data_IF_859582883902
#
_entry.id   IF_859582883902
#
_cell.length_a   1.000
_cell.length_b   1.000
_cell.length_c   1.000
_cell.angle_alpha   90.00
_cell.angle_beta   90.00
_cell.angle_gamma   90.00
#
_symmetry.space_group_name_H-M   'P 1'
#
loop_
_entity.id
_entity.type
_entity.pdbx_description
1 polymer ?
#
# COMPACT_ATOMS: atom_id res chain seq x y z
N UNK A 1 19.41 11.61 3.14
CA UNK A 1 19.36 11.01 3.57
C UNK A 1 19.46 10.28 5.28
N UNK A 2 19.88 11.18 6.47
CA UNK A 2 19.84 11.05 8.01
C UNK A 2 18.24 11.18 8.54
N UNK A 3 17.95 12.01 7.91
CA UNK A 3 16.86 12.53 8.32
C UNK A 3 15.13 11.41 8.31
N UNK A 4 15.24 11.34 6.74
CA UNK A 4 14.37 10.59 6.57
C UNK A 4 14.25 8.50 6.92
N UNK A 5 15.51 8.56 7.05
CA UNK A 5 15.63 6.98 8.02
C UNK A 5 15.85 7.33 9.77
N UNK A 6 15.83 8.39 9.90
CA UNK A 6 15.33 9.06 11.40
C UNK A 6 13.97 9.08 11.93
N UNK A 7 13.35 9.23 10.83
CA UNK A 7 11.34 9.69 10.34
C UNK A 7 10.89 8.27 10.24
N UNK A 8 11.75 7.52 9.72
CA UNK A 8 10.94 6.22 9.56
C UNK A 8 11.60 5.07 10.69
N UNK A 9 12.70 5.30 11.66
CA UNK A 9 13.02 4.59 12.98
C UNK A 9 11.90 5.12 13.63
N UNK A 10 12.10 6.32 13.83
CA UNK A 10 10.78 6.66 14.94
C UNK A 10 9.34 6.18 14.80
N UNK A 11 8.70 5.93 13.39
CA UNK A 11 8.05 5.42 13.53
C UNK A 11 8.17 3.86 13.58
N UNK A 12 8.89 2.92 13.20
CA UNK A 12 8.66 1.72 13.48
C UNK A 12 9.04 1.72 15.06
N UNK A 13 9.73 2.48 16.10
CA UNK A 13 9.70 2.51 17.39
C UNK A 13 8.33 2.66 17.83
N UNK A 14 7.25 3.82 17.42
CA UNK A 14 6.11 3.61 17.09
C UNK A 14 5.10 2.97 17.31
N UNK A 15 5.08 2.56 16.08
CA UNK A 15 4.06 0.53 16.01
C UNK A 15 4.79 -0.09 17.19
N UNK A 16 5.89 -0.37 17.12
CA UNK A 16 6.21 -1.18 18.61
C UNK A 16 5.66 -0.82 19.83
N UNK A 17 5.68 0.40 19.93
CA UNK A 17 5.31 0.94 21.61
C UNK A 17 3.60 0.91 21.46
N UNK A 18 2.86 0.69 20.12
CA UNK A 18 1.43 0.20 19.88
C UNK A 18 1.09 -0.98 20.12
N UNK A 19 1.96 -2.25 20.08
CA UNK A 19 2.08 -3.18 20.22
C UNK A 19 1.71 -4.02 18.83
N UNK A 20 2.32 -3.37 17.72
CA UNK A 20 2.23 -3.66 16.49
C UNK A 20 3.80 -3.75 15.92
N UNK A 21 3.76 -4.98 15.53
CA UNK A 21 5.62 -5.60 15.24
C UNK A 21 5.12 -5.57 13.50
N UNK A 22 5.79 -5.26 12.75
CA UNK A 22 5.63 -5.36 11.70
C UNK A 22 6.51 -6.38 10.89
N UNK A 23 5.82 -6.86 10.35
CA UNK A 23 7.07 -8.41 9.72
C UNK A 23 6.39 -9.65 10.86
N UNK A 24 5.77 -9.59 11.97
CA UNK A 24 5.17 -10.71 12.38
C UNK A 24 3.74 -11.41 11.82
N UNK A 25 2.89 -10.51 10.80
CA UNK A 25 2.19 -11.56 9.98
C UNK A 25 2.83 -11.95 8.80
N UNK A 26 3.94 -11.67 8.18
CA UNK A 26 4.89 -11.76 7.22
C UNK A 26 4.97 -13.63 7.69
N UNK A 27 5.81 -13.58 8.53
CA UNK A 27 6.15 -14.81 9.25
C UNK A 27 5.22 -15.22 9.40
N UNK A 28 4.05 -15.64 10.10
CA UNK A 28 3.01 -16.70 10.52
C UNK A 28 3.02 -16.79 8.94
N UNK A 29 2.60 -15.64 7.74
CA UNK A 29 1.97 -15.88 6.69
C UNK A 29 2.90 -17.58 5.81
N UNK A 30 4.38 -16.84 6.47
CA UNK A 30 5.47 -18.37 5.79
C UNK A 30 5.27 -19.60 6.87
N UNK A 31 5.11 -19.49 7.82
CA UNK A 31 4.91 -20.77 8.76
C UNK A 31 3.07 -21.37 8.31
N UNK A 32 2.23 -21.21 8.15
CA UNK A 32 1.15 -21.36 7.35
C UNK A 32 0.80 -21.88 6.06
N UNK A 33 1.29 -21.29 5.56
CA UNK A 33 1.82 -21.57 3.80
C UNK A 33 2.88 -22.85 4.41
N UNK A 34 3.68 -23.21 4.95
CA UNK A 34 4.49 -24.70 4.99
C UNK A 34 3.16 -25.44 5.15
N UNK A 35 2.71 -24.84 6.90
CA UNK A 35 2.07 -26.34 7.23
C UNK A 35 0.58 -26.53 6.17
N UNK A 36 0.36 -25.48 5.57
CA UNK A 36 -1.25 -26.26 4.28
C UNK A 36 -0.33 -27.37 3.22
N UNK A 37 1.59 -26.74 2.87
CA UNK A 37 2.08 -27.25 1.40
C UNK A 37 1.46 -26.23 0.45
N UNK A 38 1.45 -24.62 0.55
CA UNK A 38 1.15 -23.74 -0.23
C UNK A 38 2.32 -23.33 -0.84
N UNK A 39 2.72 -22.52 -1.97
CA UNK A 39 3.92 -22.29 -2.47
C UNK A 39 4.02 -21.02 -1.24
N UNK A 40 4.75 -20.15 -1.27
CA UNK A 40 5.47 -19.31 -0.43
C UNK A 40 5.75 -18.48 -1.06
N UNK A 41 5.32 -16.64 -1.60
CA UNK A 41 6.09 -15.78 -2.92
C UNK A 41 6.19 -15.12 -2.31
N UNK A 42 7.31 -13.74 -2.34
CA UNK A 42 7.44 -12.14 -1.64
C UNK A 42 6.63 -11.78 -3.27
N UNK A 43 6.00 -11.05 -2.71
CA UNK A 43 5.19 -10.04 -4.16
C UNK A 43 5.56 -8.62 -3.66
N UNK A 44 6.42 -7.95 -3.02
CA UNK A 44 6.76 -6.59 -2.38
C UNK A 44 8.21 -6.17 -3.38
N UNK A 45 8.38 -5.02 -3.40
CA UNK A 45 9.53 -4.61 -3.96
C UNK A 45 11.02 -5.04 -3.09
N UNK A 46 11.70 -5.30 -3.79
CA UNK A 46 13.13 -5.40 -3.37
C UNK A 46 13.51 -3.95 -1.99
N UNK A 47 13.82 -4.10 -0.78
CA UNK A 47 13.92 -2.85 -0.19
C UNK A 47 14.79 -2.18 -0.48
N UNK A 48 16.20 -2.54 -0.97
CA UNK A 48 17.62 -1.76 -1.74
C UNK A 48 16.89 -0.45 -2.34
N UNK A 49 15.84 -1.51 -3.35
CA UNK A 49 15.61 -0.59 -4.57
C UNK A 49 14.41 0.68 -4.16
N UNK A 50 13.77 0.25 -3.07
CA UNK A 50 12.48 1.38 -2.13
C UNK A 50 13.60 2.34 -1.59
N UNK A 51 14.83 1.78 -1.21
CA UNK A 51 15.59 2.83 -0.43
C UNK A 51 16.37 3.26 -1.05
N UNK A 52 16.64 3.26 -2.34
CA UNK A 52 17.40 3.85 -3.68
C UNK A 52 16.18 4.90 -4.01
N UNK A 53 15.22 4.58 -4.29
CA UNK A 53 14.36 5.67 -4.81
C UNK A 53 13.85 6.36 -3.81
N UNK A 54 13.98 6.32 -2.92
CA UNK A 54 13.72 7.08 -1.30
C UNK A 54 14.74 8.03 -1.05
N UNK A 55 15.74 7.65 -1.33
CA UNK A 55 17.43 8.40 -1.09
C UNK A 55 17.13 9.32 -2.18
N UNK A 56 16.54 9.59 -3.29
CA UNK A 56 16.42 10.27 -4.14
C UNK A 56 15.62 11.70 -4.21
N UNK A 57 14.48 11.12 -3.21
CA UNK A 57 13.47 12.02 -2.52
C UNK A 57 14.32 13.49 -1.95
N UNK A 58 14.54 14.31 -2.60
CA UNK A 58 14.50 16.15 -2.19
C UNK A 58 14.47 16.18 -0.93
N UNK A 59 15.47 16.35 -0.10
CA UNK A 59 14.59 16.62 1.32
C UNK A 59 14.39 17.99 1.91
N UNK A 60 14.98 19.00 1.35
CA UNK A 60 14.83 20.12 2.05
C UNK A 60 13.60 21.30 1.86
N UNK A 61 13.30 21.19 -0.02
CA UNK A 61 12.14 21.83 -0.32
C UNK A 61 10.60 20.83 0.42
N UNK A 62 10.95 19.37 0.08
CA UNK A 62 9.59 18.62 0.56
C UNK A 62 9.57 19.08 2.48
N UNK A 63 10.79 18.78 3.45
CA UNK A 63 10.27 18.96 4.61
C UNK A 63 9.55 20.44 5.17
N UNK A 64 10.25 21.38 4.40
CA UNK A 64 9.79 22.53 4.15
C UNK A 64 8.78 23.20 4.16
N UNK A 65 7.95 22.50 2.58
CA UNK A 65 6.73 22.05 2.37
C UNK A 65 5.88 21.51 3.43
N UNK A 66 6.51 20.14 4.23
CA UNK A 66 5.59 19.19 4.74
C UNK A 66 5.71 20.11 6.21
N UNK A 67 6.63 20.94 6.83
CA UNK A 67 6.48 21.41 7.82
C UNK A 67 5.09 23.01 8.06
N UNK A 68 4.84 23.38 6.79
CA UNK A 68 3.93 24.40 6.86
C UNK A 68 2.87 23.90 6.52
N UNK A 69 2.31 22.68 5.86
CA UNK A 69 1.34 22.07 5.89
C UNK A 69 0.87 21.18 6.97
N UNK A 70 1.71 20.31 7.83
CA UNK A 70 1.70 19.72 9.23
C UNK A 70 0.85 20.77 10.02
N UNK A 71 1.35 21.74 10.07
CA UNK A 71 1.17 23.42 10.97
C UNK A 71 -0.38 23.36 10.88
N UNK A 72 -0.79 23.83 9.68
CA UNK A 72 -2.34 24.29 9.17
C UNK A 72 -2.96 22.90 9.62
N UNK A 73 -2.79 21.68 9.24
CA UNK A 73 -3.77 20.51 9.04
C UNK A 73 -3.65 19.84 10.68
N UNK A 74 -2.86 19.80 11.18
CA UNK A 74 -2.30 19.91 13.28
C UNK A 74 -2.94 20.43 14.26
N UNK A 75 -3.52 21.70 13.93
CA UNK A 75 -4.58 22.38 14.65
C UNK A 75 -6.08 22.35 14.26
N UNK A 76 -6.31 21.11 13.39
CA UNK A 76 -7.55 21.13 13.29
C UNK A 76 -8.11 19.56 13.33
N UNK A 77 -7.38 18.49 12.95
CA UNK A 77 -7.55 17.18 13.43
C UNK A 77 -7.44 16.19 14.54
N UNK A 78 -8.20 16.31 15.23
CA UNK A 78 -8.81 15.04 16.02
C UNK A 78 -8.16 13.81 16.09
N UNK A 79 -7.44 13.41 14.87
CA UNK A 79 -7.30 11.99 14.07
C UNK A 79 -5.32 11.97 14.39
N UNK A 80 -4.88 13.23 14.33
CA UNK A 80 -3.32 12.71 14.82
C UNK A 80 -3.40 12.94 16.68
N UNK A 81 -4.85 12.74 16.87
CA UNK A 81 -4.62 12.20 18.26
C UNK A 81 -4.15 10.53 18.58
N UNK A 82 -5.26 10.03 18.07
CA UNK A 82 -5.19 8.51 17.32
C UNK A 82 -4.17 7.76 16.92
N UNK A 83 -3.70 8.56 15.85
CA UNK A 83 -1.72 8.52 15.85
C UNK A 83 -1.29 8.40 16.68
N UNK A 84 -1.39 9.52 17.50
CA UNK A 84 -0.18 9.31 19.05
C UNK A 84 -1.01 8.73 19.84
N UNK A 85 -2.24 8.17 20.13
CA UNK A 85 -2.06 6.92 21.02
C UNK A 85 -2.44 5.48 20.51
N UNK A 86 -2.01 5.36 19.46
CA UNK A 86 -1.41 3.95 19.08
C UNK A 86 -2.60 3.32 18.65
N UNK A 87 -3.65 3.43 17.90
CA UNK A 87 -4.73 2.91 17.76
C UNK A 87 -4.84 3.01 15.76
N UNK A 88 -4.33 1.45 15.41
CA UNK A 88 -4.09 1.49 14.28
C UNK A 88 -5.11 0.42 13.25
N UNK A 89 -6.43 0.43 13.14
CA UNK A 89 -7.51 0.28 12.61
C UNK A 89 -7.16 0.31 11.30
N UNK A 90 -7.80 0.04 10.58
CA UNK A 90 -7.95 0.02 9.03
C UNK A 90 -8.12 1.30 8.39
N UNK A 91 -9.31 1.94 9.08
CA UNK A 91 -9.25 3.15 9.14
C UNK A 91 -8.82 4.09 9.67
N UNK A 92 -8.10 4.26 10.33
CA UNK A 92 -7.22 5.08 11.52
C UNK A 92 -5.88 4.82 9.78
N UNK A 93 -5.40 3.85 10.02
CA UNK A 93 -3.97 3.53 8.99
C UNK A 93 -4.37 4.60 7.59
N UNK A 94 -5.87 3.89 6.79
CA UNK A 94 -5.99 5.14 5.57
C UNK A 94 -5.93 6.32 5.98
N UNK A 95 -6.81 7.01 6.71
CA UNK A 95 -6.50 8.32 7.01
C UNK A 95 -5.28 9.04 7.55
N UNK A 96 -4.05 8.35 8.03
CA UNK A 96 -2.78 8.36 8.47
C UNK A 96 -2.13 8.68 6.94
N UNK A 97 -2.51 7.47 6.33
CA UNK A 97 -1.92 7.42 4.89
C UNK A 97 -2.28 8.62 4.15
N UNK A 98 -3.54 9.28 3.88
CA UNK A 98 -4.02 10.25 3.22
C UNK A 98 -3.54 11.31 4.00
N UNK A 99 -2.82 11.63 4.99
CA UNK A 99 -2.51 12.69 5.42
C UNK A 99 -1.32 12.96 5.17
N UNK A 100 -0.40 12.14 5.17
CA UNK A 100 0.96 11.54 4.46
C UNK A 100 1.41 12.21 3.15
N UNK A 101 -0.34 12.09 2.29
CA UNK A 101 -0.27 12.10 0.83
C UNK A 101 -0.11 12.99 0.95
N UNK A 102 -0.79 14.47 1.59
CA UNK A 102 -0.75 16.09 1.88
C UNK A 102 0.28 16.09 2.15
N UNK A 103 0.89 15.65 3.35
CA UNK A 103 2.21 16.30 3.76
C UNK A 103 3.39 16.35 2.76
N UNK A 104 3.61 14.68 2.56
CA UNK A 104 4.77 14.08 1.98
C UNK A 104 4.76 13.16 0.51
N UNK A 105 3.61 14.23 -0.22
CA UNK A 105 3.20 12.93 -1.68
C UNK A 105 4.11 12.38 -1.94
N UNK A 106 5.61 13.27 -2.23
CA UNK A 106 6.72 12.24 -2.80
C UNK A 106 7.28 11.03 -2.13
N UNK A 107 7.19 10.99 -0.57
CA UNK A 107 7.52 10.27 0.38
C UNK A 107 6.10 9.30 0.38
N UNK A 108 5.01 9.38 0.02
CA UNK A 108 4.21 8.42 0.24
C UNK A 108 3.83 7.52 -0.94
N UNK A 109 4.46 8.20 -2.46
CA UNK A 109 4.27 7.40 -3.65
C UNK A 109 5.29 6.56 -4.05
N UNK A 110 6.56 6.93 -3.02
CA UNK A 110 7.68 5.81 -3.11
C UNK A 110 7.30 4.64 -2.21
N UNK A 111 6.74 4.93 -1.16
CA UNK A 111 6.89 3.78 -0.12
C UNK A 111 5.84 3.15 0.17
N UNK A 112 4.47 3.91 -0.50
CA UNK A 112 2.92 2.82 -0.49
C UNK A 112 3.04 2.79 -2.18
N UNK A 113 2.32 4.05 -2.46
CA UNK A 113 1.65 3.68 -4.03
C UNK A 113 2.87 3.07 -5.06
N UNK A 114 4.04 2.78 -5.55
CA UNK A 114 4.96 2.54 -6.25
C UNK A 114 4.90 0.43 -5.74
N UNK A 115 4.47 0.79 -4.25
CA UNK A 115 5.10 -0.75 -4.16
C UNK A 115 3.67 -1.09 -4.05
N UNK A 116 2.33 -0.19 -4.35
CA UNK A 116 1.38 -1.05 -4.26
C UNK A 116 1.41 -1.77 -5.75
N UNK A 117 1.50 -0.63 -6.57
CA UNK A 117 1.73 -1.42 -8.47
C UNK A 117 2.38 -2.35 -8.46
N UNK A 118 3.80 -2.60 -7.82
CA UNK A 118 4.40 -3.96 -7.78
C UNK A 118 4.08 -4.81 -7.30
N UNK A 119 3.36 -5.18 -6.31
CA UNK A 119 2.84 -6.03 -5.71
C UNK A 119 1.38 -6.34 -6.29
N UNK A 120 0.74 -5.13 -7.23
CA UNK A 120 -0.50 -6.12 -8.02
C UNK A 120 0.00 -5.92 -9.24
N UNK A 121 1.13 -6.02 -9.45
CA UNK A 121 1.49 -6.52 -11.04
C UNK A 121 2.08 -8.07 -10.40
N UNK A 122 2.89 -7.93 -9.76
CA UNK A 122 3.13 -9.73 -9.27
C UNK A 122 1.88 -10.44 -9.02
N UNK A 123 1.17 -10.34 -8.22
CA UNK A 123 -0.36 -10.56 -7.76
C UNK A 123 -0.72 -11.21 -9.08
N UNK A 124 -1.21 -10.39 -10.20
CA UNK A 124 -1.96 -10.14 -11.25
C UNK A 124 -1.03 -11.33 -12.11
N UNK A 125 0.01 -11.79 -12.09
CA UNK A 125 1.42 -12.78 -12.92
C UNK A 125 0.73 -14.09 -12.31
N UNK A 126 0.80 -14.36 -11.27
CA UNK A 126 0.47 -16.00 -10.89
C UNK A 126 -1.47 -16.68 -11.19
N UNK A 127 -1.06 -18.18 -11.04
CA UNK A 127 -2.46 -18.37 -11.63
C UNK A 127 -2.78 -19.24 -10.71
N UNK A 128 -3.94 -19.76 -10.65
CA UNK A 128 -4.98 -20.29 -9.51
C UNK A 128 -5.29 -19.62 -8.27
N UNK A 129 -5.71 -20.16 -7.41
CA UNK A 129 -6.03 -19.93 -5.46
C UNK A 129 -4.74 -19.27 -5.30
N UNK A 130 -5.05 -17.99 -5.23
CA UNK A 130 -3.75 -17.14 -4.41
C UNK A 130 -4.41 -16.62 -2.67
N UNK A 131 -3.45 -16.00 -1.74
CA UNK A 131 -3.65 -15.54 -0.58
C UNK A 131 -2.81 -14.79 -0.65
N UNK A 132 -2.76 -13.34 -0.56
CA UNK A 132 -2.09 -12.12 -0.37
C UNK A 132 -2.12 -11.78 1.19
N UNK A 133 -0.92 -12.10 2.42
CA UNK A 133 -0.91 -11.20 3.09
C UNK A 133 -0.16 -9.87 2.67
N UNK A 134 -0.76 -8.96 3.22
CA UNK A 134 0.05 -7.24 2.77
C UNK A 134 -0.37 -6.84 3.82
N UNK A 135 1.04 -5.56 4.47
CA UNK A 135 0.38 -4.12 5.66
C UNK A 135 -0.93 -3.85 5.16
N UNK A 136 -1.18 -3.50 5.74
CA UNK A 136 -2.68 -2.23 5.81
C UNK A 136 -2.17 -1.12 5.06
N UNK A 137 -1.30 -0.22 4.92
CA UNK A 137 -1.32 0.59 4.40
C UNK A 137 -1.19 0.60 2.69
N UNK A 138 -1.25 -0.83 2.71
CA UNK A 138 -1.27 -1.10 0.46
C UNK A 138 -3.16 -1.48 0.48
N UNK A 139 -3.57 -2.29 1.49
CA UNK A 139 -4.56 -2.77 0.85
C UNK A 139 -5.61 -2.48 0.20
N UNK A 140 -6.01 -0.85 0.38
CA UNK A 140 -6.94 0.16 -0.43
C UNK A 140 -6.13 0.39 -1.77
N UNK A 141 -4.76 0.66 -1.84
CA UNK A 141 -4.40 0.73 -2.79
C UNK A 141 -4.17 -0.45 -3.92
N UNK A 142 -4.35 -1.81 -3.48
CA UNK A 142 -3.93 -3.08 -4.28
C UNK A 142 -5.31 -3.02 -4.78
N UNK A 143 -6.74 -2.78 -3.89
CA UNK A 143 -7.99 -2.98 -3.73
C UNK A 143 -8.07 -2.48 -5.25
N UNK A 144 -8.04 -1.03 -5.31
CA UNK A 144 -8.65 -0.18 -6.21
C UNK A 144 -7.75 -0.41 -7.35
N UNK A 145 -6.83 -1.22 -7.81
CA UNK A 145 -6.05 -0.82 -8.90
C UNK A 145 -6.41 -2.29 -9.24
N UNK A 146 -7.15 -3.26 -8.43
CA UNK A 146 -8.04 -4.65 -8.96
C UNK A 146 -8.99 -4.33 -9.62
N UNK A 147 -10.05 -3.37 -8.64
CA UNK A 147 -11.30 -3.13 -9.31
C UNK A 147 -10.83 -2.47 -10.75
N UNK A 148 -10.41 -2.11 -11.01
CA UNK A 148 -9.78 -0.86 -12.11
C UNK A 148 -9.45 -1.79 -13.10
N UNK A 149 -8.49 -2.72 -13.30
CA UNK A 149 -8.03 -3.77 -13.58
C UNK A 149 -9.51 -4.74 -14.18
N UNK A 150 -10.29 -4.91 -13.05
CA UNK A 150 -11.81 -5.35 -13.93
C UNK A 150 -12.41 -5.05 -14.97
N UNK A 151 -12.72 -3.70 -14.62
CA UNK A 151 -13.12 -2.48 -15.26
C UNK A 151 -12.66 -2.61 -16.50
N UNK A 152 -11.73 -3.01 -17.20
CA UNK A 152 -10.92 -3.00 -18.02
C UNK A 152 -10.94 -4.64 -18.55
N UNK A 153 -10.93 -5.35 -17.94
CA UNK A 153 -11.00 -6.46 -18.31
C UNK A 153 -12.09 -7.05 -18.91
N UNK A 154 -13.43 -6.01 -18.28
CA UNK A 154 -14.93 -6.35 -18.53
C UNK A 154 -15.20 -5.75 -20.14
N UNK A 155 -14.71 -4.30 -20.29
CA UNK A 155 -14.78 -3.22 -21.61
C UNK A 155 -13.91 -4.07 -22.71
N UNK A 156 -13.22 -4.74 -22.30
CA UNK A 156 -12.12 -5.33 -23.83
C UNK A 156 -13.13 -6.82 -24.21
N UNK A 157 -14.10 -7.23 -23.57
CA UNK A 157 -14.77 -8.38 -24.00
C UNK A 157 -15.75 -7.52 -25.39
N UNK A 158 -15.39 -8.18 -26.65
CA UNK A 158 -16.07 -7.97 -27.96
C UNK A 158 -17.73 -8.39 -27.69
N UNK A 159 -18.46 -7.28 -27.16
CA UNK A 159 -20.18 -7.58 -27.54
C UNK A 159 -20.62 -8.87 -28.40
N UNK A 160 -20.47 -10.15 -27.61
CA UNK A 160 -20.66 -11.41 -28.48
C UNK A 160 -22.31 -10.92 -28.76
N UNK A 161 -22.23 -10.00 -30.42
CA UNK A 161 -23.30 -10.18 -30.99
C UNK A 161 -24.14 -11.23 -31.31
N UNK A 162 -25.33 -11.88 -30.33
CA UNK A 162 -26.37 -12.88 -31.00
C UNK A 162 -26.41 -13.01 -32.57
N UNK A 163 -25.48 -14.01 -33.27
CA UNK A 163 -25.59 -14.09 -34.73
C UNK A 163 -27.62 -15.02 -34.79
N UNK A 164 -28.42 -14.28 -34.26
CA UNK A 164 -30.12 -14.54 -34.44
C UNK A 164 -29.82 -15.54 -36.01
N UNK A 165 -29.73 -16.64 -36.61
CA UNK A 165 -29.75 -17.63 -37.41
C UNK A 165 -31.32 -17.90 -37.29
N UNK A 166 -32.05 -16.26 -38.06
CA UNK A 166 -33.37 -16.74 -38.31
C UNK A 166 -33.33 -17.89 -39.93
N UNK A 167 -33.45 -19.10 -39.69
CA UNK A 167 -34.34 -20.02 -40.64
C UNK A 167 -35.46 -19.64 -41.30
N UNK A 168 -35.47 -19.17 -42.05
CA UNK A 168 -36.78 -18.91 -43.30
C UNK A 168 -36.87 -19.61 -44.12
N UNK A 169 -37.42 -20.71 -44.16
CA UNK A 169 -37.92 -21.55 -45.40
C UNK A 169 -38.55 -20.49 -46.51
#
# INVERSE_FOLDING_TARGET
>A
MKVVNFIVSCWYHRLHAGGIFPGLEFKVAMEESSRVGATCVYIDQDHNVTHQQLSKVSSYGLLWKAYTRLRDEVKKSRQMIDFINGDYTRSNVQEIVSILKIICPKITEVMIENRDKFMFTNLRSFQGKIVAVVGMAHMDGIELLWKLAEEDDSNQRPLDLRVSHGHSE
#
